data_IF_540627678258
#
_entry.id   IF_540627678258
#
_cell.length_a   1.000
_cell.length_b   1.000
_cell.length_c   1.000
_cell.angle_alpha   90.00
_cell.angle_beta   90.00
_cell.angle_gamma   90.00
#
_symmetry.space_group_name_H-M   'P 1'
#
loop_
_entity.id
_entity.type
_entity.pdbx_description
1 polymer ?
#
# COMPACT_ATOMS: atom_id res chain seq x y z
N UNK A 1 -17.69 10.50 -2.17
CA UNK A 1 -17.46 10.20 -1.02
C UNK A 1 -18.67 9.92 0.04
N UNK A 2 -19.13 11.24 -0.33
CA UNK A 2 -20.97 10.67 -0.02
C UNK A 2 -21.75 8.88 -0.44
N UNK A 3 -21.52 9.40 -1.88
CA UNK A 3 -22.22 8.41 -2.33
C UNK A 3 -21.65 7.20 -2.30
N UNK A 4 -20.49 7.29 -1.65
CA UNK A 4 -19.34 6.15 -1.83
C UNK A 4 -19.93 5.08 -0.42
N UNK A 5 -20.29 6.58 0.74
CA UNK A 5 -20.68 6.21 2.49
C UNK A 5 -22.13 5.47 2.01
N UNK A 6 -22.80 5.98 0.88
CA UNK A 6 -24.48 5.88 0.47
C UNK A 6 -24.54 4.10 0.50
N UNK A 7 -23.61 4.07 -0.85
CA UNK A 7 -23.52 2.76 -1.34
C UNK A 7 -23.37 2.02 -0.23
N UNK A 8 -22.33 1.88 0.53
CA UNK A 8 -21.54 1.66 1.65
C UNK A 8 -22.99 1.14 2.79
N UNK A 9 -23.93 2.20 3.03
CA UNK A 9 -25.05 2.03 4.01
C UNK A 9 -26.04 1.13 4.20
N UNK A 10 -25.95 0.79 2.99
CA UNK A 10 -27.31 -0.35 2.50
C UNK A 10 -27.26 -1.91 2.99
N UNK A 11 -25.89 -2.36 3.75
CA UNK A 11 -25.73 -4.00 4.19
C UNK A 11 -25.34 -3.66 5.27
N UNK A 12 -26.08 -3.40 6.79
CA UNK A 12 -26.09 -3.50 8.21
C UNK A 12 -24.79 -3.23 8.42
N UNK A 13 -24.52 -1.74 8.53
CA UNK A 13 -23.10 -1.22 8.51
C UNK A 13 -22.58 -1.05 9.97
N UNK A 14 -22.61 -1.61 10.61
CA UNK A 14 -22.43 -1.02 12.47
C UNK A 14 -20.91 -1.53 12.57
N UNK A 15 -20.05 -2.94 12.22
CA UNK A 15 -19.10 -3.30 12.33
C UNK A 15 -18.08 -2.04 11.14
N UNK A 16 -18.32 -2.82 10.04
CA UNK A 16 -17.64 -1.70 8.91
C UNK A 16 -17.36 -0.58 9.39
N UNK A 17 -18.48 0.60 9.09
CA UNK A 17 -18.33 1.63 10.30
C UNK A 17 -17.00 1.93 11.24
N UNK A 18 -17.46 1.22 12.46
CA UNK A 18 -16.65 0.70 13.45
C UNK A 18 -15.47 0.41 13.43
N UNK A 19 -15.15 -0.76 12.48
CA UNK A 19 -13.78 -0.95 11.71
C UNK A 19 -12.84 -0.01 11.20
N UNK A 20 -13.52 1.12 10.03
CA UNK A 20 -12.98 2.16 9.46
C UNK A 20 -13.00 3.37 10.60
N UNK A 21 -13.65 3.68 11.77
CA UNK A 21 -13.76 4.27 12.81
C UNK A 21 -12.06 4.24 13.55
N UNK A 22 -11.94 2.65 13.95
CA UNK A 22 -10.97 2.32 14.66
C UNK A 22 -9.95 2.85 14.29
N UNK A 23 -10.17 2.38 12.80
CA UNK A 23 -8.34 2.86 11.98
C UNK A 23 -8.05 3.96 11.55
N UNK A 24 -9.36 4.80 11.33
CA UNK A 24 -9.39 6.20 11.38
C UNK A 24 -8.98 7.40 12.78
N UNK A 25 -9.40 6.31 13.81
CA UNK A 25 -8.88 6.66 15.24
C UNK A 25 -7.35 6.41 15.75
N UNK A 26 -6.89 5.62 15.12
CA UNK A 26 -5.51 4.78 15.27
C UNK A 26 -4.55 6.13 14.13
N UNK A 27 -4.89 6.28 12.88
CA UNK A 27 -4.17 7.10 12.41
C UNK A 27 -4.33 9.01 13.30
N UNK A 28 -5.59 9.36 13.98
CA UNK A 28 -5.69 10.63 14.30
C UNK A 28 -4.81 10.96 15.50
N UNK A 29 -5.25 9.55 16.43
CA UNK A 29 -4.42 8.99 17.27
C UNK A 29 -2.75 9.53 17.18
N UNK A 30 -2.19 8.48 16.25
CA UNK A 30 -0.97 8.99 15.86
C UNK A 30 -0.74 10.09 15.37
N UNK A 31 -1.72 10.82 14.90
CA UNK A 31 -1.50 12.55 14.63
C UNK A 31 -1.62 13.51 15.22
N UNK A 32 -1.87 12.91 16.98
CA UNK A 32 -1.98 13.96 17.66
C UNK A 32 -1.06 13.53 18.42
N UNK A 33 0.00 12.39 18.67
CA UNK A 33 0.95 12.24 19.08
C UNK A 33 2.47 12.96 18.62
N UNK A 34 2.66 12.32 17.15
CA UNK A 34 3.66 13.03 16.24
C UNK A 34 3.47 14.21 16.21
N UNK A 35 2.21 15.28 16.51
CA UNK A 35 2.73 16.72 16.60
C UNK A 35 2.71 17.37 17.90
N UNK A 36 2.69 16.46 18.80
CA UNK A 36 2.83 16.87 20.32
C UNK A 36 4.45 16.67 20.10
N UNK A 37 4.83 15.48 19.85
CA UNK A 37 6.52 16.16 19.76
C UNK A 37 7.10 16.76 18.95
N UNK A 38 6.31 17.11 17.49
CA UNK A 38 6.81 18.55 16.97
C UNK A 38 6.89 19.16 17.13
N UNK A 39 6.05 19.96 18.26
CA UNK A 39 5.82 21.18 18.75
C UNK A 39 6.63 21.39 20.09
N UNK A 40 7.04 20.46 20.48
CA UNK A 40 8.15 20.26 21.37
C UNK A 40 9.46 20.24 21.01
N UNK A 41 9.43 19.78 19.52
CA UNK A 41 11.24 19.76 19.28
C UNK A 41 11.28 20.35 17.73
N UNK A 42 12.05 20.14 17.29
CA UNK A 42 12.56 20.07 16.09
C UNK A 42 12.91 18.85 15.13
N UNK A 43 11.38 18.07 14.86
CA UNK A 43 11.77 16.76 14.26
C UNK A 43 12.64 16.83 12.52
N UNK A 44 13.39 16.26 12.42
CA UNK A 44 14.31 16.22 11.24
C UNK A 44 13.45 15.35 10.23
N UNK A 45 13.03 16.72 8.51
CA UNK A 45 12.35 15.94 7.93
C UNK A 45 11.01 16.85 8.06
N UNK A 46 10.51 17.68 9.36
CA UNK A 46 9.53 18.64 9.12
C UNK A 46 9.97 19.96 8.86
N UNK A 47 9.15 20.41 8.02
CA UNK A 47 9.34 21.88 7.65
C UNK A 47 7.89 22.68 7.50
N UNK A 48 8.01 23.86 7.45
CA UNK A 48 6.83 24.95 6.99
C UNK A 48 6.33 24.29 5.84
N UNK A 49 5.16 23.80 5.92
CA UNK A 49 4.06 23.94 4.49
C UNK A 49 3.61 25.07 4.68
N UNK A 50 1.80 24.88 3.79
CA UNK A 50 1.22 25.88 3.60
C UNK A 50 0.62 26.73 4.65
N UNK A 51 0.20 27.40 4.66
CA UNK A 51 -0.31 28.90 5.29
C UNK A 51 0.25 28.78 7.02
N UNK A 52 1.74 28.97 7.10
CA UNK A 52 1.87 28.48 8.53
C UNK A 52 1.98 26.86 8.99
N UNK A 53 1.17 25.97 8.91
CA UNK A 53 1.39 24.87 9.20
C UNK A 53 2.46 24.25 8.91
N UNK A 54 2.99 23.29 10.20
CA UNK A 54 4.50 22.50 9.19
C UNK A 54 3.51 20.79 8.54
N UNK A 55 4.71 20.40 8.32
CA UNK A 55 4.55 19.58 7.19
C UNK A 55 5.43 18.73 6.84
N UNK A 56 5.33 17.08 7.09
CA UNK A 56 6.15 16.22 6.96
C UNK A 56 6.61 15.93 5.57
N UNK A 57 8.13 16.47 5.31
CA UNK A 57 8.91 16.60 4.18
C UNK A 57 9.86 15.38 4.19
N UNK A 58 10.28 14.57 5.15
CA UNK A 58 10.64 13.48 5.68
C UNK A 58 11.03 12.57 4.02
N UNK A 59 10.05 12.17 3.14
CA UNK A 59 10.32 11.51 2.27
C UNK A 59 10.91 12.52 0.58
N UNK A 60 11.69 11.68 0.17
CA UNK A 60 12.49 12.56 -0.92
C UNK A 60 11.79 12.32 -2.13
N UNK A 61 11.38 11.04 -2.26
CA UNK A 61 10.48 11.03 -3.75
C UNK A 61 8.91 11.73 -3.87
N UNK A 62 8.18 11.88 -2.59
CA UNK A 62 7.12 12.96 -2.51
C UNK A 62 7.42 13.77 -2.34
N UNK A 63 8.54 14.65 -1.92
CA UNK A 63 9.00 16.20 -1.95
C UNK A 63 9.45 16.43 -2.98
N UNK A 64 10.01 15.64 -3.92
CA UNK A 64 10.20 16.05 -5.61
C UNK A 64 9.49 15.61 -6.69
N UNK A 65 8.39 14.57 -6.21
CA UNK A 65 7.45 14.61 -6.94
C UNK A 65 6.22 15.46 -6.93
N UNK A 66 6.19 16.41 -5.64
CA UNK A 66 4.90 17.41 -5.22
C UNK A 66 5.82 18.89 -5.48
N UNK A 67 7.08 18.64 -5.27
CA UNK A 67 7.41 20.01 -5.63
C UNK A 67 7.80 20.60 -7.39
N UNK A 68 7.13 19.08 -8.05
CA UNK A 68 7.37 19.64 -9.29
C UNK A 68 6.00 19.00 -10.02
N UNK A 69 5.18 19.23 -9.19
CA UNK A 69 3.83 18.74 -9.38
C UNK A 69 3.48 19.83 -10.79
N UNK A 70 3.12 20.87 -10.65
CA UNK A 70 3.31 21.88 -11.58
C UNK A 70 3.68 21.65 -12.86
N UNK A 71 5.50 22.06 -13.17
CA UNK A 71 5.44 21.50 -14.26
C UNK A 71 4.97 19.73 -15.10
N UNK A 72 4.74 18.74 -13.90
CA UNK A 72 4.53 18.04 -14.45
C UNK A 72 2.66 17.76 -15.30
N UNK A 73 2.05 19.04 -14.81
CA UNK A 73 0.67 18.52 -15.37
C UNK A 73 0.92 20.45 -16.44
N UNK A 74 1.34 20.75 -16.44
CA UNK A 74 2.04 21.46 -17.58
C UNK A 74 2.22 20.23 -18.54
N UNK A 75 3.50 19.85 -18.46
CA UNK A 75 4.26 18.56 -19.61
C UNK A 75 2.97 17.94 -19.72
N UNK A 76 2.33 17.10 -19.20
CA UNK A 76 0.98 16.62 -19.52
C UNK A 76 0.00 17.23 -20.18
N UNK A 77 -0.48 18.27 -19.98
CA UNK A 77 -1.45 18.74 -20.61
C UNK A 77 -1.55 19.23 -22.04
N UNK A 78 0.34 19.51 -22.16
CA UNK A 78 1.15 19.95 -23.90
C UNK A 78 1.01 18.56 -24.21
N UNK A 79 1.60 17.25 -23.76
CA UNK A 79 1.43 15.94 -24.24
C UNK A 79 0.13 15.68 -24.78
N UNK A 80 -0.98 15.84 -23.85
CA UNK A 80 -2.23 15.56 -24.00
C UNK A 80 -2.76 16.33 -25.30
N UNK A 81 -2.52 17.55 -25.53
CA UNK A 81 -2.87 18.12 -26.73
C UNK A 81 -2.08 18.18 -27.96
N UNK A 82 -0.78 17.83 -27.80
CA UNK A 82 -0.12 17.41 -28.83
C UNK A 82 -0.57 16.11 -29.56
N UNK A 83 -0.90 15.23 -28.69
CA UNK A 83 -1.33 13.55 -28.93
C UNK A 83 -2.74 13.62 -29.36
N UNK A 84 -3.94 14.31 -28.66
CA UNK A 84 -5.15 14.64 -29.12
C UNK A 84 -5.12 15.05 -30.96
N UNK A 85 -3.89 16.57 -31.39
CA UNK A 85 -3.70 17.60 -32.21
C UNK A 85 -3.11 15.60 -33.47
N UNK A 86 -2.22 15.07 -33.28
CA UNK A 86 -1.74 13.91 -34.14
C UNK A 86 -2.39 12.87 -34.15
N UNK A 87 -3.23 12.23 -33.32
CA UNK A 87 -4.45 11.49 -33.67
C UNK A 87 -5.43 12.23 -34.69
N UNK A 88 -5.77 13.29 -34.38
CA UNK A 88 -6.99 13.98 -35.20
C UNK A 88 -6.01 14.38 -36.78
N UNK A 89 -4.87 14.63 -37.16
CA UNK A 89 -4.60 14.81 -38.57
C UNK A 89 -4.07 13.74 -39.29
N UNK A 90 -3.68 12.51 -38.54
CA UNK A 90 -3.72 11.49 -38.91
C UNK A 90 -4.40 10.79 -37.93
N UNK A 91 -5.69 10.39 -38.27
CA UNK A 91 -6.38 9.76 -38.06
C UNK A 91 -6.08 8.43 -38.16
N UNK A 92 -5.46 7.74 -37.38
CA UNK A 92 -5.05 6.45 -37.26
C UNK A 92 -6.33 5.53 -37.28
N UNK A 93 -6.53 5.28 -38.71
CA UNK A 93 -7.25 3.98 -38.86
C UNK A 93 -6.10 2.54 -38.58
N UNK A 94 -6.07 2.87 -37.25
CA UNK A 94 -5.07 0.73 -36.80
C UNK A 94 -3.87 1.13 -38.01
N UNK A 95 -2.97 1.50 -36.89
CA UNK A 95 -1.87 0.80 -37.38
C UNK A 95 -1.69 -0.38 -37.39
N UNK A 96 -2.27 -1.19 -37.12
CA UNK A 96 -1.97 -2.69 -36.90
C UNK A 96 -1.47 -2.73 -35.34
N UNK A 97 -0.21 -2.48 -36.23
CA UNK A 97 1.41 -2.23 -35.02
C UNK A 97 1.08 -1.29 -33.63
N UNK A 98 0.62 0.04 -33.61
CA UNK A 98 0.63 0.43 -32.35
C UNK A 98 -0.78 -0.29 -31.54
N UNK A 99 -2.02 -0.12 -32.09
CA UNK A 99 -2.91 -1.27 -31.20
C UNK A 99 -2.51 -2.33 -31.06
N UNK A 100 -1.46 -3.06 -31.38
CA UNK A 100 -0.80 -4.57 -31.39
C UNK A 100 0.03 -4.21 -30.02
N UNK A 101 0.79 -3.15 -30.34
CA UNK A 101 1.91 -2.84 -29.22
C UNK A 101 1.29 -2.58 -28.01
N UNK A 102 0.39 -1.54 -27.92
CA UNK A 102 -0.45 -1.41 -26.59
C UNK A 102 -1.11 -2.46 -26.31
N UNK A 103 -2.04 -3.46 -27.38
CA UNK A 103 -2.77 -5.11 -26.60
C UNK A 103 -1.54 -6.05 -26.50
N UNK A 104 -0.20 -6.19 -26.72
CA UNK A 104 0.72 -6.93 -26.30
C UNK A 104 1.54 -6.17 -24.98
N UNK A 105 1.37 -4.71 -24.44
CA UNK A 105 1.28 -4.29 -23.31
C UNK A 105 0.04 -4.34 -22.34
N UNK A 106 -0.89 -4.45 -22.80
CA UNK A 106 -1.78 -4.98 -22.27
C UNK A 106 -3.20 -3.43 -21.93
N UNK A 107 -2.72 -2.44 -23.22
CA UNK A 107 -3.40 -0.86 -22.76
C UNK A 107 -4.60 -1.06 -24.02
N UNK A 108 -5.72 -0.60 -23.54
CA UNK A 108 -6.98 -0.59 -24.23
C UNK A 108 -7.03 0.76 -24.72
N UNK A 109 -7.59 1.06 -25.60
CA UNK A 109 -7.86 2.24 -26.44
C UNK A 109 -9.63 2.57 -26.00
N UNK A 110 -10.16 3.42 -25.29
CA UNK A 110 -11.54 3.81 -24.56
C UNK A 110 -12.07 4.64 -24.04
N UNK A 111 -12.60 5.77 -25.35
CA UNK A 111 -12.91 7.26 -24.94
C UNK A 111 -14.54 6.86 -23.97
N UNK A 112 -14.07 7.11 -22.64
CA UNK A 112 -15.07 7.12 -21.64
C UNK A 112 -15.28 8.51 -20.61
N UNK A 113 -15.21 9.24 -21.20
CA UNK A 113 -15.64 11.25 -20.38
C UNK A 113 -15.89 10.93 -18.97
N UNK A 114 -17.20 10.53 -18.93
CA UNK A 114 -17.70 10.12 -17.78
C UNK A 114 -16.83 9.48 -16.58
N UNK A 115 -16.42 8.16 -17.04
CA UNK A 115 -15.08 7.63 -16.15
C UNK A 115 -14.16 8.28 -16.24
N UNK A 116 -13.66 9.29 -16.93
CA UNK A 116 -12.49 9.78 -16.87
C UNK A 116 -12.15 11.11 -16.09
N UNK A 117 -13.52 11.50 -16.07
CA UNK A 117 -14.20 12.67 -15.36
C UNK A 117 -14.22 11.93 -13.43
N UNK A 118 -15.01 11.38 -13.48
CA UNK A 118 -14.73 10.65 -11.82
C UNK A 118 -13.63 10.31 -11.64
N UNK A 119 -12.90 9.82 -12.39
CA UNK A 119 -11.25 9.37 -11.88
C UNK A 119 -10.72 10.77 -11.17
N UNK A 120 -10.76 11.70 -11.92
CA UNK A 120 -9.95 13.32 -11.91
C UNK A 120 -10.27 13.18 -10.89
N UNK A 121 -12.02 12.94 -10.07
CA UNK A 121 -12.37 13.60 -9.10
C UNK A 121 -11.62 13.01 -7.59
N UNK A 122 -11.53 11.20 -8.07
CA UNK A 122 -11.13 10.59 -7.00
C UNK A 122 -9.49 10.61 -6.74
N UNK A 123 -9.15 11.27 -8.08
CA UNK A 123 -7.44 11.77 -7.91
C UNK A 123 -7.39 12.68 -7.20
N UNK A 124 -7.81 13.75 -7.51
CA UNK A 124 -7.76 14.86 -6.78
C UNK A 124 -8.25 14.61 -5.30
N UNK A 125 -9.03 14.29 -4.82
CA UNK A 125 -9.42 13.68 -3.62
C UNK A 125 -7.82 13.35 -2.84
N UNK A 126 -7.48 12.13 -3.51
CA UNK A 126 -6.41 11.16 -2.95
C UNK A 126 -5.40 12.26 -2.85
N UNK A 127 -4.86 13.39 -3.80
CA UNK A 127 -3.74 14.57 -3.50
C UNK A 127 -3.84 14.68 -2.25
N UNK A 128 -5.12 15.59 -2.17
CA UNK A 128 -5.70 16.60 -0.74
C UNK A 128 -5.33 15.54 0.55
N UNK A 129 -6.03 14.38 0.32
CA UNK A 129 -6.06 13.28 1.15
C UNK A 129 -4.38 13.97 1.92
N UNK A 130 -3.85 13.26 1.11
CA UNK A 130 -2.47 13.22 1.20
C UNK A 130 -1.14 14.03 1.40
N UNK A 131 -1.93 15.44 0.74
CA UNK A 131 -1.28 17.10 1.42
C UNK A 131 -1.74 17.13 2.61
N UNK A 132 -2.73 16.83 3.14
CA UNK A 132 -3.34 16.88 4.69
C UNK A 132 -2.94 15.83 5.81
N UNK A 133 -2.43 14.41 5.11
CA UNK A 133 -2.08 14.02 6.25
C UNK A 133 -0.20 14.26 6.26
N UNK A 134 0.24 14.81 5.13
CA UNK A 134 1.81 15.15 5.85
C UNK A 134 1.52 16.39 6.60
N UNK A 135 0.52 17.43 6.79
CA UNK A 135 -0.02 18.12 7.78
C UNK A 135 -0.19 17.76 8.73
N UNK A 136 -0.76 16.92 9.19
CA UNK A 136 -1.88 16.16 10.69
C UNK A 136 -0.47 14.75 11.06
N UNK A 137 0.08 14.26 10.51
CA UNK A 137 1.04 13.05 10.57
C UNK A 137 2.80 13.30 10.38
N UNK A 138 3.37 13.40 11.39
CA UNK A 138 4.75 13.34 10.99
C UNK A 138 5.40 11.59 11.57
N UNK A 139 4.30 10.38 11.62
CA UNK A 139 5.29 9.45 12.01
C UNK A 139 6.30 9.01 10.86
N UNK A 140 6.19 9.20 9.30
CA UNK A 140 7.46 9.17 8.89
C UNK A 140 8.67 9.47 8.91
N UNK A 141 8.61 10.95 9.04
CA UNK A 141 9.79 11.67 9.91
C UNK A 141 10.17 11.20 10.69
N UNK A 142 9.13 10.42 11.93
CA UNK A 142 10.00 10.01 12.95
C UNK A 142 11.20 8.35 12.48
N UNK A 143 9.97 7.35 11.62
CA UNK A 143 10.52 6.16 11.67
C UNK A 143 11.34 6.56 10.48
N UNK A 144 12.18 7.49 9.63
CA UNK A 144 12.82 7.28 8.85
C UNK A 144 14.18 8.76 8.63
N UNK A 145 14.04 9.55 9.70
CA UNK A 145 15.29 10.14 10.09
C UNK A 145 15.87 9.86 11.48
N UNK A 146 17.41 9.39 11.38
CA UNK A 146 17.86 8.97 12.35
C UNK A 146 18.22 10.01 13.30
N UNK A 147 18.04 11.58 13.20
CA UNK A 147 17.81 12.05 13.98
C UNK A 147 16.78 12.22 14.94
N UNK A 148 16.00 11.22 14.31
CA UNK A 148 14.77 11.67 15.06
C UNK A 148 14.38 10.13 16.03
N UNK A 149 15.68 9.52 16.37
CA UNK A 149 16.03 7.73 16.73
C UNK A 149 15.65 8.18 18.41
N UNK A 150 16.12 9.26 19.06
CA UNK A 150 15.62 9.09 20.52
C UNK A 150 14.09 9.85 20.40
N UNK A 151 13.64 9.68 20.10
CA UNK A 151 11.73 10.03 20.03
C UNK A 151 10.91 8.56 19.95
N UNK A 152 11.77 8.24 19.12
CA UNK A 152 11.13 6.69 19.16
C UNK A 152 11.73 5.68 19.86
N UNK A 153 12.59 6.05 20.61
CA UNK A 153 13.18 4.80 21.35
C UNK A 153 12.70 5.44 22.91
N UNK A 154 11.87 6.54 23.30
CA UNK A 154 10.88 6.85 24.30
C UNK A 154 9.56 6.18 23.94
N UNK A 155 9.30 5.81 23.04
CA UNK A 155 7.48 5.52 22.71
C UNK A 155 6.96 4.32 23.25
N UNK A 156 6.36 4.11 23.95
CA UNK A 156 5.69 3.02 24.19
C UNK A 156 5.56 2.18 23.06
N UNK A 157 5.49 0.31 23.29
CA UNK A 157 5.32 -0.44 22.23
C UNK A 157 3.72 -1.03 21.40
N UNK A 158 2.90 -0.01 22.24
CA UNK A 158 1.63 0.52 21.09
C UNK A 158 2.08 1.19 20.22
N UNK A 159 2.46 2.49 20.77
CA UNK A 159 2.58 3.48 20.12
C UNK A 159 4.03 2.99 18.44
N UNK A 160 4.78 2.69 19.19
CA UNK A 160 5.47 1.73 18.11
C UNK A 160 5.05 1.04 17.00
N UNK A 161 4.22 -0.41 17.47
CA UNK A 161 3.02 -0.13 16.32
C UNK A 161 2.64 0.78 15.25
N UNK A 162 1.92 2.01 16.36
CA UNK A 162 0.96 2.44 15.23
C UNK A 162 1.58 3.48 14.45
N UNK A 163 2.79 3.94 15.35
CA UNK A 163 3.60 5.01 14.45
C UNK A 163 4.09 3.84 13.09
N UNK A 164 4.50 2.95 13.21
CA UNK A 164 5.11 2.13 11.91
C UNK A 164 4.24 1.61 10.88
N UNK A 165 2.91 1.20 11.76
CA UNK A 165 1.67 1.22 10.72
C UNK A 165 1.16 2.86 10.18
N UNK A 166 0.79 3.70 10.86
CA UNK A 166 1.28 4.99 9.73
C UNK A 166 1.90 5.28 8.90
N UNK A 167 3.42 4.77 9.11
CA UNK A 167 4.36 4.57 7.92
C UNK A 167 4.04 4.23 6.58
N UNK A 168 3.63 3.25 7.49
CA UNK A 168 3.35 2.35 6.19
C UNK A 168 2.23 2.72 5.19
N UNK A 169 1.19 2.99 5.63
CA UNK A 169 0.02 3.80 5.59
C UNK A 169 0.37 4.99 4.73
N UNK A 170 1.51 5.86 4.90
CA UNK A 170 1.99 7.26 4.32
C UNK A 170 2.83 6.73 2.96
N UNK A 171 3.56 5.48 3.17
CA UNK A 171 3.90 4.81 1.87
C UNK A 171 3.02 4.50 0.64
N UNK A 172 1.64 3.81 1.49
CA UNK A 172 0.59 3.27 0.60
C UNK A 172 -0.16 5.00 -0.43
N UNK A 173 -0.48 5.35 0.71
CA UNK A 173 -1.51 6.86 0.14
C UNK A 173 -0.89 7.61 -0.52
N UNK A 174 0.87 7.48 -0.81
CA UNK A 174 1.78 8.35 -1.75
C UNK A 174 1.40 7.46 -2.81
N UNK A 175 2.23 6.20 -2.90
CA UNK A 175 2.27 5.55 -4.54
C UNK A 175 0.69 5.47 -4.97
N UNK A 176 -0.30 5.13 -3.93
CA UNK A 176 -1.15 5.19 -4.45
C UNK A 176 -2.39 6.19 -5.21
N UNK A 177 -1.87 7.51 -5.08
CA UNK A 177 -1.50 9.61 -5.12
C UNK A 177 -0.97 9.16 -6.53
N UNK A 178 0.19 9.27 -6.58
CA UNK A 178 1.12 8.99 -7.85
C UNK A 178 0.52 8.15 -8.97
N UNK A 179 0.51 7.26 -8.63
CA UNK A 179 0.31 6.26 -9.76
C UNK A 179 -1.41 6.45 -10.19
N UNK A 180 -2.24 6.95 -9.10
CA UNK A 180 -3.46 7.66 -9.83
C UNK A 180 -3.41 8.92 -10.57
N UNK A 181 -2.64 9.93 -10.39
CA UNK A 181 -2.34 10.72 -11.30
C UNK A 181 -1.52 10.21 -12.61
N UNK A 182 -0.49 9.83 -12.70
CA UNK A 182 -0.19 8.85 -13.53
C UNK A 182 -1.27 8.47 -14.63
N UNK A 183 -2.37 7.45 -14.29
CA UNK A 183 -3.55 6.82 -14.67
C UNK A 183 -4.52 7.94 -15.57
N UNK A 184 -4.79 8.96 -14.48
CA UNK A 184 -5.85 9.84 -14.95
C UNK A 184 -5.25 10.84 -16.46
N UNK A 185 -4.08 11.12 -16.47
CA UNK A 185 -3.25 11.49 -17.58
C UNK A 185 -3.64 10.50 -18.55
N UNK A 186 -3.42 9.28 -18.78
CA UNK A 186 -3.04 8.06 -19.67
C UNK A 186 -4.80 8.34 -19.84
N UNK A 187 -5.83 8.47 -18.91
CA UNK A 187 -7.18 8.63 -19.05
C UNK A 187 -7.64 9.63 -20.08
N UNK A 188 -7.10 10.86 -20.17
CA UNK A 188 -7.30 11.71 -20.61
C UNK A 188 -7.03 11.48 -21.87
N UNK A 189 -5.77 10.85 -22.28
CA UNK A 189 -5.10 10.08 -23.80
C UNK A 189 -5.68 9.16 -24.37
N UNK A 190 -7.25 8.78 -23.99
CA UNK A 190 -7.62 7.91 -24.01
C UNK A 190 -6.77 6.41 -23.91
N UNK A 191 -6.49 6.39 -23.00
CA UNK A 191 -5.84 4.92 -22.56
C UNK A 191 -6.13 4.60 -21.48
N UNK A 192 -6.76 2.88 -21.08
CA UNK A 192 -7.19 2.32 -20.25
C UNK A 192 -6.30 1.39 -19.40
N UNK A 193 -5.15 2.27 -18.36
CA UNK A 193 -3.70 1.49 -17.87
C UNK A 193 -4.62 0.67 -16.42
N UNK A 194 -4.02 -0.20 -16.22
CA UNK A 194 -4.68 -1.22 -14.78
C UNK A 194 -4.01 0.11 -13.63
N UNK A 195 -5.28 -0.14 -12.42
CA UNK A 195 -4.49 0.34 -11.51
C UNK A 195 -3.52 -0.33 -10.85
N UNK A 196 -3.04 0.22 -9.95
CA UNK A 196 -1.81 -0.03 -9.44
C UNK A 196 -2.03 0.00 -8.00
N UNK A 197 -2.67 0.42 -7.40
CA UNK A 197 -3.01 0.26 -5.77
C UNK A 197 -4.69 -0.23 -5.66
N UNK A 198 -5.22 -1.50 -5.72
CA UNK A 198 -6.02 -1.89 -5.74
C UNK A 198 -6.86 -2.07 -4.65
N UNK A 199 -5.96 -1.94 -3.37
CA UNK A 199 -6.70 -2.27 -2.56
C UNK A 199 -5.64 -1.56 -1.34
N UNK A 200 -6.32 -1.26 0.31
CA UNK A 200 -6.12 -0.58 1.09
C UNK A 200 -4.99 -1.52 1.90
N UNK A 201 -4.17 -1.21 2.70
CA UNK A 201 -2.99 -2.07 3.41
C UNK A 201 -3.91 -3.03 4.15
N UNK A 202 -4.61 -2.24 5.09
CA UNK A 202 -5.39 -3.30 5.95
C UNK A 202 -6.58 -3.37 5.11
N UNK A 203 -7.00 -3.39 4.01
CA UNK A 203 -7.70 -4.37 3.53
C UNK A 203 -7.08 -5.51 2.71
N UNK A 204 -6.68 -6.43 3.22
CA UNK A 204 -5.13 -7.54 2.59
C UNK A 204 -4.99 -8.39 3.58
N UNK A 205 -6.22 -9.83 3.07
CA UNK A 205 -5.92 -10.89 4.94
C UNK A 205 -4.65 -11.77 4.21
N UNK A 206 -3.79 -11.60 3.83
CA UNK A 206 -2.70 -12.16 3.02
C UNK A 206 -1.43 -11.87 2.34
N UNK A 207 -0.66 -11.84 2.23
CA UNK A 207 0.75 -11.89 1.85
C UNK A 207 0.58 -11.77 0.49
N UNK A 208 0.48 -12.47 -0.27
CA UNK A 208 -0.08 -12.97 -1.90
C UNK A 208 -0.67 -12.02 -2.21
N UNK A 209 -2.27 -11.77 -1.67
CA UNK A 209 -2.85 -10.60 -1.90
C UNK A 209 -2.44 -9.14 -2.17
N UNK A 210 -1.70 -8.93 -0.77
CA UNK A 210 -0.89 -7.70 -0.68
C UNK A 210 -0.45 -7.72 -1.83
N UNK A 211 0.87 -8.20 -2.30
CA UNK A 211 1.82 -7.97 -3.16
C UNK A 211 0.88 -8.09 -5.02
N UNK A 212 0.08 -8.53 -5.06
CA UNK A 212 -0.61 -8.51 -5.97
C UNK A 212 -1.72 -7.53 -6.35
N UNK A 213 -1.84 -7.07 -4.75
CA UNK A 213 -2.72 -5.45 -4.65
C UNK A 213 -1.85 -4.41 -5.31
N UNK A 214 -0.36 -4.33 -4.46
CA UNK A 214 0.38 -2.94 -4.60
C UNK A 214 1.29 -3.40 -5.30
N UNK A 215 1.37 -1.93 -6.51
CA UNK A 215 1.93 -1.96 -7.40
C UNK A 215 2.04 -2.73 -8.53
N UNK A 216 0.56 -3.24 -9.09
CA UNK A 216 0.07 -4.18 -9.77
C UNK A 216 0.88 -4.16 -11.53
N UNK A 217 1.17 -3.29 -11.76
CA UNK A 217 1.32 -3.06 -13.37
C UNK A 217 3.23 -3.71 -13.28
N UNK A 218 3.73 -3.37 -12.09
CA UNK A 218 4.97 -4.33 -11.81
C UNK A 218 4.89 -5.39 -11.53
N UNK A 219 4.22 -5.79 -10.34
CA UNK A 219 4.04 -6.97 -10.16
C UNK A 219 3.41 -8.01 -11.36
N UNK A 220 2.49 -7.85 -12.48
CA UNK A 220 2.39 -8.39 -13.74
C UNK A 220 3.72 -8.21 -14.69
N UNK A 221 4.65 -7.05 -14.23
CA UNK A 221 5.87 -7.07 -15.07
C UNK A 221 6.92 -8.52 -14.39
N UNK A 222 6.95 -8.32 -13.54
CA UNK A 222 7.79 -9.20 -12.50
C UNK A 222 7.42 -10.95 -12.78
N UNK A 223 5.69 -11.68 -12.78
CA UNK A 223 5.44 -12.32 -13.26
C UNK A 223 5.69 -12.92 -14.31
N UNK A 224 5.03 -12.25 -15.27
CA UNK A 224 5.19 -12.12 -17.04
C UNK A 224 7.09 -12.47 -17.39
N UNK A 225 8.18 -11.59 -16.90
CA UNK A 225 9.31 -11.59 -17.32
C UNK A 225 10.53 -12.11 -16.57
N UNK A 226 10.00 -12.26 -15.13
CA UNK A 226 10.81 -13.01 -14.15
C UNK A 226 10.62 -14.74 -13.57
N UNK A 227 9.61 -14.17 -13.51
CA UNK A 227 8.62 -15.11 -12.84
C UNK A 227 8.54 -16.58 -13.47
N UNK A 228 7.77 -16.67 -14.87
CA UNK A 228 7.43 -17.85 -15.62
C UNK A 228 8.32 -17.79 -16.62
N UNK A 229 9.70 -17.16 -16.92
CA UNK A 229 10.47 -17.81 -17.85
C UNK A 229 10.99 -18.24 -16.62
N UNK A 230 11.59 -18.86 -15.60
CA UNK A 230 12.29 -19.23 -14.61
C UNK A 230 11.51 -20.36 -14.18
N UNK A 231 10.42 -21.12 -14.30
CA UNK A 231 9.23 -21.99 -14.55
C UNK A 231 8.63 -21.75 -12.77
N UNK A 232 7.73 -20.60 -12.98
CA UNK A 232 6.95 -20.33 -11.99
C UNK A 232 6.06 -21.51 -11.63
N UNK A 233 6.04 -22.72 -12.72
CA UNK A 233 5.08 -23.61 -11.83
C UNK A 233 5.43 -24.48 -11.21
N UNK A 234 6.84 -24.67 -11.68
CA UNK A 234 7.66 -25.87 -10.98
C UNK A 234 8.88 -25.54 -10.28
N UNK A 235 9.34 -24.24 -9.86
CA UNK A 235 10.35 -23.58 -9.28
C UNK A 235 9.68 -22.85 -8.38
N UNK A 236 8.17 -22.83 -7.76
CA UNK A 236 7.59 -21.45 -7.20
C UNK A 236 8.50 -20.99 -6.17
N UNK A 237 9.14 -21.69 -4.75
CA UNK A 237 10.25 -20.99 -4.01
C UNK A 237 11.51 -20.43 -4.38
N UNK A 238 12.11 -21.19 -5.36
CA UNK A 238 13.17 -20.21 -5.79
C UNK A 238 13.32 -19.01 -6.37
N UNK A 239 12.08 -18.98 -7.59
CA UNK A 239 11.73 -17.75 -8.07
C UNK A 239 11.34 -17.06 -7.13
N UNK A 240 10.18 -17.27 -6.29
CA UNK A 240 9.61 -16.06 -5.09
C UNK A 240 11.38 -15.08 -4.64
N UNK A 241 12.46 -16.21 -4.48
CA UNK A 241 13.63 -15.24 -3.76
C UNK A 241 14.13 -14.55 -5.27
N UNK A 242 14.47 -15.06 -6.27
CA UNK A 242 15.09 -14.21 -7.12
C UNK A 242 14.32 -13.28 -7.66
N UNK A 243 12.55 -13.16 -7.49
CA UNK A 243 12.01 -12.31 -7.84
C UNK A 243 11.93 -11.00 -6.57
N UNK A 244 11.77 -11.08 -5.64
CA UNK A 244 12.05 -10.44 -4.39
C UNK A 244 13.60 -9.60 -4.28
N UNK A 245 14.73 -10.46 -4.65
CA UNK A 245 16.22 -9.83 -4.61
C UNK A 245 15.94 -8.95 -5.71
N UNK A 246 15.41 -9.62 -7.04
CA UNK A 246 15.54 -8.35 -8.19
C UNK A 246 15.04 -6.94 -7.71
N UNK A 247 13.88 -7.05 -6.93
CA UNK A 247 12.77 -5.96 -6.58
C UNK A 247 13.64 -4.78 -5.23
N UNK A 248 14.67 -5.47 -4.74
CA UNK A 248 15.63 -4.41 -3.49
C UNK A 248 16.57 -4.22 -4.28
N UNK A 249 16.94 -4.80 -5.50
CA UNK A 249 18.10 -4.26 -6.21
C UNK A 249 17.39 -3.13 -7.46
N UNK A 250 16.19 -3.45 -7.57
CA UNK A 250 15.94 -2.67 -8.76
C UNK A 250 14.92 -0.81 -7.93
N UNK A 251 14.84 -1.05 -6.87
CA UNK A 251 14.80 0.13 -5.35
C UNK A 251 15.95 0.61 -5.03
N UNK A 252 17.09 -0.02 -4.76
CA UNK A 252 17.98 0.55 -4.59
C UNK A 252 19.06 -0.45 -3.97
N UNK A 253 20.11 -0.18 -4.32
CA UNK A 253 21.78 -1.39 -3.85
C UNK A 253 22.14 -1.05 -2.18
N UNK A 254 21.21 -1.02 -1.38
CA UNK A 254 20.94 -1.35 0.36
C UNK A 254 20.41 -2.46 0.65
N UNK A 255 21.40 -3.01 1.60
CA UNK A 255 21.51 -4.24 2.47
C UNK A 255 20.43 -4.18 2.88
N UNK A 256 19.80 -2.69 3.53
CA UNK A 256 18.88 -3.05 4.12
C UNK A 256 17.08 -3.29 3.26
N UNK A 257 16.95 -3.22 1.77
CA UNK A 257 16.00 -3.34 0.82
C UNK A 257 16.41 -5.20 1.18
N UNK A 258 17.52 -5.92 0.53
CA UNK A 258 18.07 -7.14 0.59
C UNK A 258 17.22 -7.92 1.81
N UNK A 259 17.65 -7.46 2.90
CA UNK A 259 17.08 -7.98 4.39
C UNK A 259 15.56 -7.73 4.55
N UNK A 260 14.77 -6.48 4.08
CA UNK A 260 13.67 -6.43 3.65
C UNK A 260 12.59 -7.44 2.96
N UNK A 261 13.43 -7.39 1.51
CA UNK A 261 13.05 -8.18 0.69
C UNK A 261 13.08 -9.88 0.98
N UNK A 262 14.10 -10.59 1.27
CA UNK A 262 13.90 -11.58 1.91
C UNK A 262 13.37 -11.85 3.47
N UNK A 263 13.08 -10.89 4.39
CA UNK A 263 11.91 -11.16 5.45
C UNK A 263 10.85 -11.42 4.59
N UNK A 264 10.15 -10.74 3.63
CA UNK A 264 9.18 -11.29 3.36
C UNK A 264 9.33 -12.38 2.62
N UNK A 265 10.15 -13.12 1.53
CA UNK A 265 10.00 -14.29 0.89
C UNK A 265 10.00 -14.97 2.57
N UNK A 266 10.54 -14.79 3.87
CA UNK A 266 10.47 -16.06 4.68
C UNK A 266 8.91 -15.88 5.44
N UNK A 267 8.17 -14.95 5.21
CA UNK A 267 6.85 -14.78 5.72
C UNK A 267 5.76 -15.08 4.55
N UNK A 268 6.19 -15.50 3.20
CA UNK A 268 5.38 -15.63 1.85
C UNK A 268 5.09 -17.11 1.80
N UNK A 269 6.69 -18.33 2.62
CA UNK A 269 6.90 -19.80 2.34
C UNK A 269 5.59 -19.82 3.28
N UNK A 270 5.33 -19.87 4.48
CA UNK A 270 4.56 -20.81 5.03
C UNK A 270 2.91 -20.20 4.76
N UNK A 271 3.04 -19.09 4.13
CA UNK A 271 1.47 -18.88 3.68
C UNK A 271 1.08 -19.72 2.49
N UNK A 272 2.07 -19.85 1.70
CA UNK A 272 1.89 -20.98 0.37
C UNK A 272 1.86 -22.39 1.19
N UNK A 273 2.32 -22.68 1.83
CA UNK A 273 2.63 -23.98 2.67
C UNK A 273 0.77 -24.66 3.35
N UNK A 274 0.39 -23.30 3.86
CA UNK A 274 -0.44 -23.57 4.71
C UNK A 274 -1.77 -23.23 3.48
N UNK A 275 -1.83 -22.55 2.42
CA UNK A 275 -2.61 -22.09 1.21
C UNK A 275 -2.99 -23.88 0.72
N UNK A 276 -1.41 -24.24 0.34
CA UNK A 276 -1.36 -25.71 -0.80
C UNK A 276 -2.01 -26.79 0.00
N UNK A 277 -1.83 -26.57 1.48
CA UNK A 277 -2.75 -27.61 2.30
C UNK A 277 -4.29 -28.01 2.35
N UNK A 278 -4.38 -26.17 2.52
CA UNK A 278 -6.11 -25.84 2.59
C UNK A 278 -6.71 -25.84 1.41
N UNK A 279 -6.19 -26.18 0.46
CA UNK A 279 -6.99 -26.09 -0.98
C UNK A 279 -6.60 -27.60 -1.65
N UNK A 280 -6.43 -28.22 -1.00
CA UNK A 280 -6.63 -30.03 -1.03
C UNK A 280 -8.02 -30.14 -1.41
N UNK A 281 -8.70 -31.07 -2.22
CA UNK A 281 -9.94 -31.47 -2.25
C UNK A 281 -10.62 -32.11 -0.72
N UNK A 282 -9.46 -33.12 -0.06
CA UNK A 282 -10.28 -33.45 0.93
C UNK A 282 -9.97 -32.49 2.16
N UNK A 283 -9.87 -31.08 2.02
CA UNK A 283 -9.84 -30.14 3.25
C UNK A 283 -10.71 -29.28 2.97
N UNK A 284 -11.29 -29.19 1.69
CA UNK A 284 -12.43 -27.81 1.12
C UNK A 284 -13.45 -27.50 2.49
N UNK A 285 -14.14 -28.51 2.92
CA UNK A 285 -15.08 -28.25 3.86
C UNK A 285 -14.62 -27.48 5.31
N UNK A 286 -12.95 -27.51 5.38
CA UNK A 286 -12.69 -26.30 6.49
C UNK A 286 -12.76 -24.88 6.31
N UNK A 287 -13.10 -24.42 4.89
CA UNK A 287 -13.16 -23.43 4.61
C UNK A 287 -14.37 -22.77 5.10
N UNK A 288 -15.37 -23.59 5.24
CA UNK A 288 -16.77 -23.48 5.82
C UNK A 288 -16.69 -22.67 7.24
N UNK A 289 -15.80 -23.49 8.25
CA UNK A 289 -16.28 -23.53 9.39
C UNK A 289 -15.04 -21.93 10.43
N UNK A 290 -16.20 -21.49 11.22
CA UNK A 290 -15.75 -20.27 11.62
C UNK A 290 -14.13 -20.60 12.53
N UNK A 291 -14.15 -21.70 12.62
CA UNK A 291 -12.49 -22.21 12.69
C UNK A 291 -11.67 -21.41 12.57
N UNK A 292 -11.52 -21.97 11.15
CA UNK A 292 -10.95 -21.70 9.85
C UNK A 292 -11.04 -19.95 9.41
N UNK A 293 -12.26 -19.47 9.76
CA UNK A 293 -12.30 -18.20 9.79
C UNK A 293 -11.39 -17.02 10.75
N UNK A 294 -11.38 -17.80 12.15
CA UNK A 294 -10.41 -17.15 13.04
C UNK A 294 -8.85 -17.01 12.83
N UNK A 295 -8.74 -18.70 12.30
CA UNK A 295 -7.05 -18.41 11.87
C UNK A 295 -6.83 -17.60 10.82
N UNK A 296 -7.42 -17.69 9.71
CA UNK A 296 -7.45 -16.46 8.51
C UNK A 296 -7.28 -15.31 9.65
N UNK A 297 -8.03 -15.00 10.39
CA UNK A 297 -8.01 -13.83 10.50
C UNK A 297 -6.68 -13.78 11.70
N UNK A 298 -6.36 -13.83 12.31
CA UNK A 298 -5.19 -14.12 13.09
C UNK A 298 -3.67 -14.06 12.10
N UNK A 299 -3.75 -14.95 11.46
CA UNK A 299 -2.70 -14.97 10.01
C UNK A 299 -2.94 -13.61 9.42
N UNK A 300 -3.60 -13.25 9.47
CA UNK A 300 -3.95 -11.72 8.86
C UNK A 300 -3.40 -10.42 9.23
N UNK A 301 -3.62 -10.67 10.99
CA UNK A 301 -3.35 -9.35 11.77
C UNK A 301 -1.69 -9.64 12.24
N UNK A 302 -1.36 -10.85 11.89
CA UNK A 302 0.01 -11.30 12.08
C UNK A 302 1.11 -10.64 11.00
N UNK A 303 0.87 -11.27 9.93
CA UNK A 303 1.07 -10.74 8.44
C UNK A 303 1.11 -9.04 8.50
N UNK A 304 0.11 -8.03 9.12
CA UNK A 304 -0.05 -6.79 9.13
C UNK A 304 1.21 -6.16 10.18
N UNK A 305 1.46 -6.69 11.41
CA UNK A 305 2.34 -6.49 12.18
C UNK A 305 3.69 -7.04 11.27
N UNK A 306 3.71 -7.78 10.76
CA UNK A 306 4.94 -8.13 10.21
C UNK A 306 5.40 -7.77 9.25
N UNK A 307 4.59 -7.02 8.53
CA UNK A 307 4.32 -5.69 6.75
C UNK A 307 4.83 -4.11 7.97
N UNK A 308 4.44 -4.07 8.78
CA UNK A 308 5.06 -3.05 9.66
C UNK A 308 6.35 -2.84 10.08
N UNK A 309 6.81 -3.89 10.33
CA UNK A 309 8.21 -4.17 11.17
C UNK A 309 9.47 -4.36 10.21
N UNK A 310 8.67 -4.96 8.88
CA UNK A 310 9.89 -5.12 7.71
C UNK A 310 9.79 -3.92 7.23
N UNK A 311 8.75 -3.48 6.83
CA UNK A 311 8.39 -1.56 6.43
C UNK A 311 9.49 -0.80 7.16
N UNK A 312 10.06 -0.97 8.37
CA UNK A 312 10.84 0.34 9.11
C UNK A 312 12.35 -0.61 8.39
N UNK A 313 12.63 -1.76 8.17
CA UNK A 313 14.18 -1.83 8.13
C UNK A 313 14.06 -1.48 6.15
N UNK A 314 13.23 -2.34 5.37
CA UNK A 314 13.32 -1.64 3.94
C UNK A 314 13.36 -0.28 4.09
N UNK A 315 12.68 0.87 4.52
CA UNK A 315 11.85 2.26 4.00
C UNK A 315 11.99 3.15 5.27
N UNK A 316 12.51 2.53 6.09
CA UNK A 316 12.47 3.20 7.80
C UNK A 316 14.25 3.26 7.45
N UNK A 317 14.95 3.90 9.15
CA UNK A 317 15.83 3.59 9.65
C UNK A 317 17.01 2.33 9.69
N UNK A 318 15.84 1.05 8.88
CA UNK A 318 16.67 -0.18 8.79
C UNK A 318 16.50 -0.71 10.88
N UNK A 319 18.27 -1.30 10.43
CA UNK A 319 17.91 -2.65 11.40
C UNK A 319 17.88 -2.04 13.04
N UNK A 320 18.34 -0.89 13.36
CA UNK A 320 18.88 -0.39 14.46
C UNK A 320 16.91 0.26 15.39
N UNK A 321 16.43 0.45 14.34
CA UNK A 321 14.83 0.67 14.90
C UNK A 321 13.71 -0.23 14.92
N UNK A 322 14.12 -1.55 14.26
CA UNK A 322 13.22 -2.57 14.14
C UNK A 322 13.65 -2.99 15.27
N UNK A 323 15.06 -3.59 15.86
CA UNK A 323 15.78 -4.34 17.28
C UNK A 323 15.68 -3.71 17.92
N UNK A 324 15.27 -1.99 18.24
CA UNK A 324 15.19 -1.37 18.99
C UNK A 324 13.29 -1.82 19.96
N UNK A 325 12.46 -2.04 18.27
CA UNK A 325 11.00 -1.81 18.33
C UNK A 325 10.83 -3.78 18.98
N UNK A 326 11.51 -4.61 18.59
CA UNK A 326 11.30 -6.26 18.65
C UNK A 326 12.16 -6.20 20.73
N UNK A 327 12.61 -5.59 21.17
CA UNK A 327 13.37 -5.57 22.30
C UNK A 327 12.12 -4.95 23.19
N UNK A 328 11.83 -3.92 22.86
CA UNK A 328 10.35 -3.30 23.64
C UNK A 328 9.44 -4.31 23.66
N UNK A 329 8.70 -4.58 22.36
CA UNK A 329 7.52 -5.75 22.26
C UNK A 329 7.97 -6.83 23.10
N UNK A 330 9.12 -7.28 22.92
CA UNK A 330 9.04 -9.39 22.90
C UNK A 330 10.02 -9.24 24.81
N UNK A 331 10.78 -8.23 24.99
CA UNK A 331 11.85 -7.98 26.72
C UNK A 331 10.43 -7.49 27.94
N UNK A 332 9.01 -7.34 27.69
CA UNK A 332 8.47 -6.89 28.95
C UNK A 332 6.74 -7.48 28.77
N UNK A 333 6.43 -8.17 29.56
CA UNK A 333 5.30 -8.62 29.77
C UNK A 333 4.40 -7.47 28.81
N UNK A 334 4.31 -6.24 29.45
CA UNK A 334 3.54 -4.99 28.92
C UNK A 334 3.62 -4.86 27.11
N UNK A 335 4.50 -5.11 26.96
CA UNK A 335 4.39 -5.46 25.34
C UNK A 335 4.07 -6.59 24.61
N UNK A 336 4.47 -7.75 24.99
CA UNK A 336 3.83 -9.01 24.64
C UNK A 336 2.10 -8.21 25.08
N UNK A 337 1.79 -8.35 26.02
CA UNK A 337 0.16 -7.83 25.97
C UNK A 337 0.05 -7.24 25.12
N UNK A 338 0.70 -5.40 24.43
CA UNK A 338 0.18 -4.63 23.61
C UNK A 338 0.24 -5.33 22.17
N UNK A 339 1.11 -6.32 21.89
CA UNK A 339 1.26 -6.89 20.78
C UNK A 339 0.16 -7.67 20.62
N UNK A 340 -0.45 -8.55 21.41
CA UNK A 340 -1.37 -9.35 21.23
C UNK A 340 -2.98 -8.58 21.28
N UNK A 341 -2.64 -7.78 21.73
CA UNK A 341 -3.93 -6.74 21.76
C UNK A 341 -4.08 -5.80 20.20
N UNK A 342 -3.51 -5.81 19.66
CA UNK A 342 -3.10 -5.12 18.09
C UNK A 342 -3.45 -5.97 17.01
N UNK A 343 -2.61 -7.42 17.16
CA UNK A 343 -2.63 -8.20 16.57
C UNK A 343 -4.85 -8.54 16.82
N UNK A 344 -4.84 -9.01 17.78
CA UNK A 344 -6.72 -8.96 17.84
C UNK A 344 -7.80 -8.61 17.41
N UNK A 345 -6.46 -6.57 17.57
CA UNK A 345 -7.45 -6.04 16.71
C UNK A 345 -7.83 -5.97 15.12
N UNK A 346 -6.32 -6.19 14.60
CA UNK A 346 -6.31 -6.58 13.22
C UNK A 346 -6.92 -7.81 12.53
N UNK A 347 -6.69 -8.76 13.43
CA UNK A 347 -7.44 -9.57 12.96
C UNK A 347 -9.22 -9.84 13.15
N UNK A 348 -9.51 -9.00 14.12
CA UNK A 348 -11.05 -8.85 13.71
C UNK A 348 -11.48 -7.76 12.11
N UNK A 349 -10.40 -6.79 12.26
CA UNK A 349 -10.16 -5.93 10.77
C UNK A 349 -10.42 -6.83 9.91
N UNK A 350 -9.37 -7.60 9.89
CA UNK A 350 -9.54 -8.77 8.27
C UNK A 350 -10.54 -9.66 8.23
N UNK A 351 -10.72 -10.32 9.45
CA UNK A 351 -12.46 -11.49 9.14
C UNK A 351 -13.48 -10.74 8.60
N UNK A 352 -13.47 -9.38 9.05
CA UNK A 352 -14.39 -8.56 8.82
C UNK A 352 -14.47 -8.28 7.22
N UNK A 353 -13.11 -7.44 6.66
CA UNK A 353 -13.15 -7.28 5.59
C UNK A 353 -13.45 -8.82 4.87
N UNK A 354 -13.25 -9.53 5.08
CA UNK A 354 -13.38 -10.64 3.91
C UNK A 354 -14.72 -11.69 4.17
N UNK A 355 -15.95 -10.68 5.07
CA UNK A 355 -17.32 -10.90 4.92
C UNK A 355 -17.44 -10.53 4.15
N UNK A 356 -17.42 -9.10 4.06
CA UNK A 356 -17.95 -7.77 3.73
C UNK A 356 -17.59 -8.57 1.78
N UNK A 357 -16.41 -8.77 1.29
CA UNK A 357 -16.40 -9.57 -0.75
C UNK A 357 -17.25 -10.02 -0.41
N UNK A 358 -17.15 -11.25 0.64
CA UNK A 358 -18.38 -12.34 0.41
C UNK A 358 -19.89 -11.60 -0.43
N UNK A 359 -20.32 -10.62 0.59
CA UNK A 359 -21.12 -9.94 0.28
C UNK A 359 -21.52 -9.37 -1.16
N UNK A 360 -20.19 -8.78 -1.44
CA UNK A 360 -19.99 -8.05 -2.54
C UNK A 360 -19.63 -8.84 -3.66
N UNK A 361 -19.28 -9.98 -3.70
CA UNK A 361 -19.22 -10.53 -4.67
C UNK A 361 -17.54 -10.60 -5.25
N UNK A 362 -16.65 -9.96 -4.64
CA UNK A 362 -15.74 -9.84 -4.72
C UNK A 362 -14.62 -10.66 -4.18
N UNK A 363 -14.82 -12.05 -4.05
CA UNK A 363 -14.36 -13.03 -3.54
C UNK A 363 -12.55 -13.30 -4.03
N UNK A 364 -12.53 -12.72 -5.55
CA UNK A 364 -11.43 -13.26 -6.36
C UNK A 364 -10.56 -12.10 -7.31
N UNK A 365 -10.62 -10.47 -7.04
CA UNK A 365 -10.11 -9.88 -7.76
C UNK A 365 -8.56 -9.44 -7.67
N UNK A 366 -8.10 -10.78 -6.73
CA UNK A 366 -6.72 -11.07 -6.66
C UNK A 366 -5.75 -11.82 -7.34
N UNK A 367 -7.25 -12.46 -8.19
CA UNK A 367 -6.76 -14.00 -8.72
C UNK A 367 -6.89 -15.13 -7.90
#
# INVERSE_FOLDING_TARGET
MFSLIVQYLKYDLILPTIASILFVQSIFSCGNLTREIANENDLAGVSNGYLGFKRDTSDGQWRSFNGNIELIVIVAIIYCLISTYIKKQYPFSTTFEFQCFCKLIGLSLKKRLKKTVLYGVKTLISYTVLIVFTHLNYSFAITTKKQNFQYWEKLEPQQMINLSFSSLFFIWIKFNTIWKIAKFWAMLDNMDVPENMNRCICNNYNFEGFWRSWHRGFNQWLLRYIYFPLGGSTNKIWNIWVVFTFVAIWHDMNLNLVLWAWGICLCLMPEIAIKNYFNQKKNQYLHETTIFKIIQGLAAGLVMVFMCITNLIGFGMGYEIMSSMLGNLFGTLKGIFELLLVIIVLSFFSVFQMEIRKVQGDLDRGF
#
